data_IF_102262017374
#
_entry.id   IF_102262017374
#
_cell.length_a   1.000
_cell.length_b   1.000
_cell.length_c   1.000
_cell.angle_alpha   90.00
_cell.angle_beta   90.00
_cell.angle_gamma   90.00
#
_symmetry.space_group_name_H-M   'P 1'
#
loop_
_entity.id
_entity.type
_entity.pdbx_description
1 polymer ?
#
# COMPACT_ATOMS: atom_id res chain seq x y z
N UNK A 1 -36.91 23.65 -8.89
CA UNK A 1 -36.22 23.53 -10.22
C UNK A 1 -34.74 22.70 -10.09
N UNK A 2 -34.64 21.74 -9.56
CA UNK A 2 -33.24 21.65 -9.71
C UNK A 2 -32.65 21.31 -11.48
N UNK A 3 -32.18 22.16 -11.72
CA UNK A 3 -31.49 21.86 -12.97
C UNK A 3 -30.36 21.08 -12.71
N UNK A 4 -30.46 19.84 -12.83
CA UNK A 4 -29.21 18.53 -12.80
C UNK A 4 -28.24 19.47 -14.09
N UNK A 5 -27.10 20.28 -14.28
CA UNK A 5 -26.36 20.35 -14.85
C UNK A 5 -25.79 19.33 -15.39
N UNK A 6 -25.55 19.15 -17.06
CA UNK A 6 -25.18 18.14 -17.59
C UNK A 6 -24.26 18.32 -17.96
N UNK A 7 -23.32 19.64 -17.98
CA UNK A 7 -21.79 19.27 -18.04
C UNK A 7 -20.61 18.97 -16.60
N UNK A 8 -21.44 18.89 -15.59
CA UNK A 8 -20.68 18.28 -14.49
C UNK A 8 -20.90 16.93 -14.70
N UNK A 9 -21.98 16.68 -15.21
CA UNK A 9 -22.24 14.54 -15.58
C UNK A 9 -21.06 14.43 -16.37
N UNK A 10 -20.64 14.96 -16.99
CA UNK A 10 -19.78 14.89 -18.40
C UNK A 10 -18.04 15.03 -17.64
N UNK A 11 -18.06 15.88 -17.60
CA UNK A 11 -16.81 15.99 -16.95
C UNK A 11 -16.36 14.80 -15.84
N UNK A 12 -17.06 14.64 -14.84
CA UNK A 12 -16.95 13.72 -13.46
C UNK A 12 -17.17 12.29 -13.98
N UNK A 13 -17.44 11.86 -15.32
CA UNK A 13 -17.46 10.39 -16.20
C UNK A 13 -15.99 10.35 -16.79
N UNK A 14 -15.49 11.32 -17.71
CA UNK A 14 -14.44 11.18 -18.26
C UNK A 14 -13.64 11.45 -17.32
N UNK A 15 -13.42 12.33 -15.88
CA UNK A 15 -12.47 12.02 -14.80
C UNK A 15 -12.66 10.54 -14.36
N UNK A 16 -13.79 9.82 -14.16
CA UNK A 16 -13.33 8.57 -13.45
C UNK A 16 -13.05 7.75 -14.18
N UNK A 17 -13.21 7.86 -15.45
CA UNK A 17 -12.13 6.68 -16.92
C UNK A 17 -10.94 7.04 -16.87
N UNK A 18 -10.48 8.49 -17.07
CA UNK A 18 -9.01 8.28 -16.75
C UNK A 18 -8.24 7.89 -15.17
N UNK A 19 -8.97 8.16 -14.07
CA UNK A 19 -8.76 7.65 -13.09
C UNK A 19 -8.73 5.77 -12.91
N UNK A 20 -9.58 5.17 -13.58
CA UNK A 20 -9.59 4.20 -13.29
C UNK A 20 -8.97 3.68 -14.78
N UNK A 21 -8.38 4.11 -16.17
CA UNK A 21 -7.29 3.55 -16.71
C UNK A 21 -5.61 3.43 -16.44
N UNK A 22 -5.60 4.41 -14.80
CA UNK A 22 -4.63 4.32 -14.19
C UNK A 22 -4.88 3.67 -13.50
N UNK A 23 -5.46 3.64 -12.41
CA UNK A 23 -6.17 2.25 -10.97
C UNK A 23 -6.36 1.04 -11.34
N UNK A 24 -6.89 0.32 -12.53
CA UNK A 24 -7.27 -1.00 -12.80
C UNK A 24 -6.00 -1.55 -13.23
N UNK A 25 -4.93 -1.22 -13.90
CA UNK A 25 -3.91 -2.08 -13.96
C UNK A 25 -2.78 -1.92 -12.72
N UNK A 26 -2.93 -0.85 -11.40
CA UNK A 26 -2.30 -0.96 -10.41
C UNK A 26 -3.07 -1.54 -9.73
N UNK A 27 -4.41 -1.95 -9.45
CA UNK A 27 -5.00 -2.78 -8.70
C UNK A 27 -4.97 -4.25 -8.87
N UNK A 28 -4.92 -4.50 -10.53
CA UNK A 28 -5.02 -5.54 -10.78
C UNK A 28 -3.06 -6.10 -10.42
N UNK A 29 -2.45 -5.22 -10.69
CA UNK A 29 -0.63 -5.84 -10.03
C UNK A 29 -0.69 -6.63 -8.48
N UNK A 30 -1.23 -5.11 -7.81
CA UNK A 30 -1.77 -5.86 -6.40
C UNK A 30 -1.82 -6.67 -5.99
N UNK A 31 -3.25 -7.33 -6.66
CA UNK A 31 -4.11 -8.42 -5.90
C UNK A 31 -3.20 -9.13 -6.83
N UNK A 32 -2.49 -9.39 -7.50
CA UNK A 32 -2.21 -10.48 -8.71
C UNK A 32 -0.55 -10.53 -7.57
N UNK A 33 0.24 -9.58 -6.57
CA UNK A 33 1.42 -9.88 -6.16
C UNK A 33 0.61 -10.34 -5.10
N UNK A 34 -0.09 -9.39 -4.13
CA UNK A 34 -0.63 -10.14 -3.30
C UNK A 34 -1.29 -11.85 -3.14
N UNK A 35 -1.51 -11.76 -4.18
CA UNK A 35 -2.41 -13.55 -4.26
C UNK A 35 -1.40 -14.52 -4.08
N UNK A 36 -0.51 -14.13 -5.66
CA UNK A 36 0.27 -15.11 -5.63
C UNK A 36 1.45 -15.18 -4.58
N UNK A 37 1.74 -14.19 -3.88
CA UNK A 37 2.71 -14.41 -3.08
C UNK A 37 2.00 -15.30 -1.71
N UNK A 38 0.93 -15.18 -1.60
CA UNK A 38 -0.35 -15.68 -0.71
C UNK A 38 -0.58 -17.18 -0.60
N UNK A 39 -0.83 -17.51 -2.00
CA UNK A 39 -1.07 -18.66 -2.53
C UNK A 39 0.03 -19.61 -2.52
N UNK A 40 1.65 -19.29 -3.03
CA UNK A 40 2.77 -19.82 -2.93
C UNK A 40 3.37 -20.32 -1.58
N UNK A 41 3.32 -19.28 -0.46
CA UNK A 41 3.41 -19.65 0.88
C UNK A 41 2.59 -20.07 1.34
N UNK A 42 1.34 -19.96 0.99
CA UNK A 42 0.51 -21.09 1.65
C UNK A 42 0.54 -22.51 1.36
N UNK A 43 0.88 -22.65 0.01
CA UNK A 43 1.50 -23.97 -0.34
C UNK A 43 2.59 -25.03 -0.03
N UNK A 44 3.45 -23.99 -0.13
CA UNK A 44 4.94 -24.19 0.47
C UNK A 44 4.78 -24.52 1.96
N UNK A 45 4.15 -23.76 2.82
CA UNK A 45 3.84 -24.46 4.19
C UNK A 45 3.27 -25.46 4.50
N UNK A 46 2.35 -25.73 3.73
CA UNK A 46 1.06 -26.75 3.67
C UNK A 46 1.67 -28.02 3.07
N UNK A 47 3.06 -27.61 2.41
CA UNK A 47 4.05 -29.25 2.03
C UNK A 47 5.01 -29.50 2.87
N UNK A 48 5.17 -28.27 3.90
CA UNK A 48 6.08 -28.38 4.80
C UNK A 48 5.93 -29.30 6.08
N UNK A 49 4.70 -28.35 6.32
CA UNK A 49 3.95 -28.62 7.48
C UNK A 49 3.27 -30.65 7.38
N UNK A 50 3.16 -30.99 6.17
CA UNK A 50 2.76 -32.01 5.95
C UNK A 50 3.63 -33.22 5.97
N UNK A 51 4.92 -32.87 5.46
CA UNK A 51 5.68 -33.36 5.86
C UNK A 51 6.59 -33.72 7.22
N UNK A 52 6.06 -32.74 7.97
CA UNK A 52 6.60 -32.61 9.14
C UNK A 52 5.64 -33.36 10.06
N UNK A 53 4.49 -33.43 9.50
CA UNK A 53 3.15 -34.62 10.22
C UNK A 53 3.52 -35.57 9.88
N UNK A 54 3.80 -36.49 8.74
CA UNK A 54 3.97 -37.43 8.30
C UNK A 54 5.08 -38.58 8.81
N UNK A 55 6.00 -37.42 9.46
CA UNK A 55 7.41 -37.79 10.26
C UNK A 55 6.94 -38.06 11.45
N UNK A 56 5.64 -37.36 12.20
CA UNK A 56 5.86 -36.98 13.35
C UNK A 56 4.67 -37.96 14.39
N UNK A 57 3.25 -37.60 13.72
CA UNK A 57 2.26 -38.26 13.97
C UNK A 57 1.21 -37.98 12.86
N UNK A 58 0.94 -39.52 12.09
CA UNK A 58 -0.47 -39.68 11.24
C UNK A 58 -1.64 -39.77 11.29
N UNK A 59 -1.67 -39.47 12.64
CA UNK A 59 -3.19 -39.27 13.43
C UNK A 59 -3.46 -37.78 13.20
N UNK A 60 -2.47 -37.10 13.03
CA UNK A 60 -2.69 -35.52 13.36
C UNK A 60 -3.88 -34.72 12.40
N UNK A 61 -4.98 -35.05 12.31
CA UNK A 61 -5.78 -34.57 11.08
C UNK A 61 -6.02 -33.23 11.08
N UNK A 62 -6.16 -32.53 10.17
CA UNK A 62 -6.64 -31.06 9.80
C UNK A 62 -5.91 -30.27 10.67
N UNK A 63 -4.19 -29.89 10.59
CA UNK A 63 -3.40 -28.47 10.93
C UNK A 63 -4.01 -27.23 9.51
N UNK A 64 -5.09 -26.31 10.60
CA UNK A 64 -5.38 -25.28 9.13
C UNK A 64 -4.83 -24.35 9.24
N UNK A 65 -3.52 -24.07 8.28
CA UNK A 65 -2.57 -23.36 7.81
C UNK A 65 -3.35 -21.97 7.80
N UNK A 66 -3.00 -21.22 8.14
CA UNK A 66 -3.67 -19.65 7.99
C UNK A 66 -2.90 -18.75 7.05
N UNK A 67 -3.36 -17.98 6.42
CA UNK A 67 -2.84 -17.29 5.38
C UNK A 67 -1.76 -16.16 6.03
N UNK A 68 -0.55 -15.93 5.38
CA UNK A 68 0.08 -14.85 6.41
C UNK A 68 -0.70 -13.25 6.30
N UNK A 69 -1.83 -12.96 5.40
CA UNK A 69 -1.95 -12.35 4.84
C UNK A 69 -3.85 -12.26 5.22
N UNK A 70 -4.25 -11.12 5.87
CA UNK A 70 -5.84 -11.01 5.97
C UNK A 70 -6.23 -10.63 4.57
N UNK A 71 -7.07 -11.26 4.12
CA UNK A 71 -7.93 -10.76 2.46
C UNK A 71 -8.31 -9.46 2.88
N UNK A 72 -8.53 -9.12 3.97
CA UNK A 72 -9.44 -7.76 4.33
C UNK A 72 -8.33 -6.73 4.10
N UNK A 73 -6.88 -7.02 5.09
CA UNK A 73 -6.28 -5.82 4.75
C UNK A 73 -5.55 -5.71 3.30
N UNK A 74 -5.62 -6.36 2.70
CA UNK A 74 -5.47 -6.35 1.09
C UNK A 74 -6.50 -4.79 0.29
N UNK A 75 -7.56 -5.29 0.17
CA UNK A 75 -8.71 -4.70 0.40
C UNK A 75 -8.76 -3.13 0.99
N UNK A 76 -8.47 -3.34 2.12
CA UNK A 76 -8.33 -1.77 2.84
C UNK A 76 -7.43 -0.92 2.15
N UNK A 77 -5.83 -1.94 1.64
CA UNK A 77 -4.71 -1.26 1.44
C UNK A 77 -5.19 -1.10 -0.01
N UNK A 78 -6.00 -1.58 -0.68
CA UNK A 78 -6.18 -0.72 -2.52
C UNK A 78 -7.50 -0.05 -2.08
N UNK A 79 -8.38 0.02 -1.35
CA UNK A 79 -9.31 0.98 -0.95
C UNK A 79 -8.76 2.12 -0.57
N UNK A 80 -7.58 2.53 0.16
CA UNK A 80 -6.85 3.68 0.76
C UNK A 80 -6.02 4.34 -0.33
N UNK A 81 -5.64 3.35 -1.19
CA UNK A 81 -5.01 4.01 -2.30
C UNK A 81 -5.57 4.15 -3.20
N UNK A 82 -6.99 4.06 -4.04
CA UNK A 82 -7.88 4.61 -4.53
C UNK A 82 -8.46 5.86 -3.65
N UNK A 83 -8.52 6.26 -3.08
CA UNK A 83 -8.74 7.40 -1.77
C UNK A 83 -7.75 8.05 -2.19
N UNK A 84 -6.89 8.14 -1.84
CA UNK A 84 -5.13 9.01 -2.32
C UNK A 84 -5.25 9.38 -3.52
N UNK A 85 -5.43 8.43 -4.37
CA UNK A 85 -5.22 8.67 -6.03
C UNK A 85 -6.60 9.54 -6.25
N UNK A 86 -7.57 9.60 -5.64
CA UNK A 86 -9.17 10.04 -6.21
C UNK A 86 -8.47 11.86 -5.74
N UNK A 87 -7.23 12.35 -5.06
CA UNK A 87 -6.90 13.58 -5.00
C UNK A 87 -5.98 14.46 -6.04
N UNK A 88 -5.85 13.45 -7.02
CA UNK A 88 -4.91 13.88 -8.35
C UNK A 88 -5.90 14.58 -9.11
N UNK A 89 -5.06 15.28 -9.65
CA UNK A 89 -5.70 16.20 -10.90
C UNK A 89 -5.69 15.08 -12.38
N UNK A 90 -6.48 14.88 -12.92
CA UNK A 90 -6.70 14.20 -13.78
C UNK A 90 -5.42 14.14 -14.68
N UNK A 91 -4.96 15.91 -15.20
CA UNK A 91 -4.70 16.28 -15.88
C UNK A 91 -3.08 15.88 -15.35
N UNK A 92 -2.46 15.73 -13.83
CA UNK A 92 -1.81 15.13 -13.37
C UNK A 92 -1.28 13.54 -13.05
N UNK A 93 -1.97 12.82 -13.52
CA UNK A 93 -2.01 11.10 -13.68
C UNK A 93 -1.28 10.54 -14.55
N UNK A 94 -0.11 10.20 -14.06
CA UNK A 94 1.20 9.50 -14.73
C UNK A 94 0.66 7.69 -14.32
N UNK A 95 1.19 6.97 -15.69
CA UNK A 95 1.70 5.65 -15.55
C UNK A 95 2.95 5.67 -14.98
N UNK A 96 3.23 4.94 -13.40
CA UNK A 96 4.08 4.83 -12.49
C UNK A 96 4.89 4.09 -12.82
N UNK A 97 6.46 4.48 -12.65
CA UNK A 97 7.66 3.74 -12.85
C UNK A 97 7.53 2.09 -12.57
N UNK A 98 7.68 0.81 -13.16
CA UNK A 98 7.41 -0.48 -12.46
C UNK A 98 8.37 -0.92 -11.29
N UNK A 99 9.31 -0.71 -11.70
CA UNK A 99 10.58 -0.75 -10.62
C UNK A 99 10.17 0.03 -9.45
N UNK A 100 10.06 0.85 -9.48
CA UNK A 100 9.31 1.86 -8.18
C UNK A 100 8.52 0.94 -7.38
N UNK A 101 7.26 0.76 -7.92
CA UNK A 101 6.01 0.59 -7.70
C UNK A 101 6.22 -1.00 -7.31
N UNK A 102 7.35 -2.15 -8.16
CA UNK A 102 7.78 -2.91 -7.30
C UNK A 102 8.35 -3.10 -6.18
N UNK A 103 8.78 -2.27 -5.86
CA UNK A 103 9.82 -1.97 -4.66
C UNK A 103 8.85 -1.56 -3.71
N UNK A 104 7.83 -0.36 -3.90
CA UNK A 104 6.90 -0.54 -2.87
C UNK A 104 5.82 -1.13 -2.07
N UNK A 105 5.46 -1.94 -3.21
CA UNK A 105 4.05 -3.12 -2.63
C UNK A 105 4.76 -4.23 -2.55
N UNK A 106 6.83 -4.38 -2.57
CA UNK A 106 7.06 -5.57 -2.11
C UNK A 106 7.70 -5.21 -0.61
N UNK A 107 7.51 -4.13 -0.33
CA UNK A 107 8.01 -3.33 0.91
C UNK A 107 6.55 -3.38 2.28
N UNK A 108 5.88 -2.67 1.49
CA UNK A 108 4.84 -2.86 1.73
C UNK A 108 3.66 -4.39 2.68
N UNK A 109 4.05 -5.48 1.88
CA UNK A 109 3.39 -6.75 2.40
C UNK A 109 3.45 -6.95 3.69
N UNK A 110 4.74 -6.71 4.44
CA UNK A 110 4.79 -7.18 5.72
C UNK A 110 4.17 -5.70 6.48
N UNK A 111 3.41 -5.11 6.06
CA UNK A 111 3.25 -4.23 7.11
C UNK A 111 1.30 -3.42 7.00
N UNK A 112 0.81 -4.07 6.08
CA UNK A 112 -0.60 -3.61 5.63
C UNK A 112 -1.45 -4.16 6.64
N UNK A 113 -1.30 -5.02 7.92
CA UNK A 113 -2.18 -5.16 8.67
C UNK A 113 -2.19 -4.05 9.51
N UNK A 114 -1.29 -3.26 9.82
CA UNK A 114 -1.15 -2.23 11.01
C UNK A 114 -1.85 -0.93 10.21
N UNK A 115 -2.09 -0.23 10.31
CA UNK A 115 -3.40 0.39 10.15
C UNK A 115 -2.45 2.02 9.27
N UNK A 116 -1.48 2.73 10.64
CA UNK A 116 -0.75 3.59 10.16
C UNK A 116 0.36 3.50 9.06
N UNK A 117 1.19 2.77 8.80
CA UNK A 117 2.17 1.84 7.93
C UNK A 117 1.38 1.97 6.57
N UNK A 118 -0.23 0.75 6.79
CA UNK A 118 -0.89 0.97 5.31
C UNK A 118 -1.27 1.95 4.38
N UNK A 119 -2.01 3.12 5.50
CA UNK A 119 -2.15 4.38 5.30
C UNK A 119 -0.89 5.15 4.61
N UNK A 120 0.51 4.76 4.92
CA UNK A 120 1.27 5.36 4.49
C UNK A 120 1.80 4.86 3.11
N UNK A 121 1.64 3.76 3.17
CA UNK A 121 2.51 2.85 1.87
C UNK A 121 1.26 3.20 0.80
N UNK A 122 -0.05 3.73 1.25
CA UNK A 122 -0.87 3.54 -0.26
C UNK A 122 -0.56 5.32 -0.50
N UNK A 123 -0.13 6.11 0.67
CA UNK A 123 -0.27 7.47 0.32
C UNK A 123 1.08 7.23 -0.98
N UNK A 124 2.12 6.55 -0.33
CA UNK A 124 3.48 6.41 -1.25
C UNK A 124 3.21 5.86 -2.75
N UNK A 125 2.52 4.62 -2.79
CA UNK A 125 1.88 4.54 -4.04
C UNK A 125 1.24 5.54 -5.10
N UNK A 126 -0.07 6.03 -4.14
CA UNK A 126 -0.73 7.70 -5.09
C UNK A 126 0.36 8.50 -5.11
N UNK A 127 1.51 8.85 -4.47
CA UNK A 127 2.50 9.55 -5.03
C UNK A 127 3.13 9.21 -6.32
N UNK A 128 3.16 7.68 -6.75
CA UNK A 128 4.01 7.52 -7.56
C UNK A 128 3.31 7.56 -9.17
N UNK A 129 1.99 7.82 -8.80
CA UNK A 129 1.25 7.89 -10.29
C UNK A 129 0.29 9.93 -10.34
N UNK A 130 1.37 10.87 -9.69
CA UNK A 130 1.00 11.77 -9.35
C UNK A 130 2.20 12.44 -10.09
N UNK A 131 2.02 12.85 -11.39
CA UNK A 131 2.88 14.09 -11.85
C UNK A 131 3.87 15.01 -11.44
N UNK A 132 3.13 15.51 -10.21
CA UNK A 132 3.46 16.83 -9.42
C UNK A 132 4.59 16.05 -8.58
N UNK A 133 4.30 14.96 -8.38
CA UNK A 133 5.20 14.25 -6.73
C UNK A 133 6.15 13.38 -7.69
N UNK A 134 5.89 12.37 -8.85
CA UNK A 134 6.80 11.54 -9.15
C UNK A 134 8.14 11.35 -8.99
N UNK A 135 8.58 12.64 -9.47
CA UNK A 135 10.13 12.81 -9.20
C UNK A 135 10.82 13.30 -8.07
N UNK A 136 9.58 12.98 -6.61
CA UNK A 136 10.24 13.38 -5.80
C UNK A 136 10.39 11.88 -5.14
N UNK A 137 9.34 11.05 -5.76
CA UNK A 137 9.42 9.73 -4.67
C UNK A 137 10.48 8.78 -5.08
N UNK A 138 11.28 8.62 -4.01
CA UNK A 138 12.67 7.38 -4.13
C UNK A 138 12.31 6.31 -3.73
N UNK A 139 12.67 4.78 -3.88
CA UNK A 139 12.82 4.09 -3.69
C UNK A 139 12.89 3.65 -2.00
N UNK A 140 14.09 4.67 -1.81
CA UNK A 140 14.54 4.18 -0.12
C UNK A 140 13.45 4.93 0.84
N UNK A 141 12.09 5.68 0.28
CA UNK A 141 10.99 5.77 1.12
C UNK A 141 10.26 4.85 1.31
N UNK A 142 10.26 3.54 0.65
CA UNK A 142 10.03 2.29 0.81
C UNK A 142 10.78 1.75 2.48
N UNK A 143 11.95 1.91 2.12
CA UNK A 143 12.71 1.24 2.89
C UNK A 143 12.92 2.08 4.57
N UNK A 144 12.51 3.43 4.21
CA UNK A 144 12.52 4.12 5.38
C UNK A 144 11.42 3.64 6.51
N UNK A 145 9.85 3.48 5.40
CA UNK A 145 8.68 3.24 6.35
C UNK A 145 9.00 2.03 6.88
N UNK A 146 9.51 0.72 6.22
CA UNK A 146 10.08 -0.70 6.69
C UNK A 146 10.64 -0.21 8.68
N UNK A 147 11.90 0.75 8.96
CA UNK A 147 12.22 0.81 9.61
C UNK A 147 11.77 1.69 10.83
N UNK A 148 10.47 2.35 10.31
CA UNK A 148 10.08 3.32 11.73
C UNK A 148 8.74 2.54 11.88
N UNK A 149 8.35 3.00 13.18
CA UNK A 149 7.27 2.30 14.05
C UNK A 149 6.56 3.22 13.77
N UNK A 150 5.33 2.71 13.99
CA UNK A 150 3.66 3.28 13.91
C UNK A 150 3.81 4.66 14.63
N UNK A 151 4.70 4.62 16.06
CA UNK A 151 4.83 5.52 16.57
C UNK A 151 5.34 6.82 16.24
N UNK A 152 6.29 6.08 15.57
CA UNK A 152 7.53 7.12 14.83
C UNK A 152 6.72 7.96 13.63
N UNK A 153 6.17 7.27 13.20
CA UNK A 153 5.31 7.79 11.98
C UNK A 153 4.46 9.13 12.64
N UNK A 154 3.28 8.87 13.59
CA UNK A 154 2.55 9.73 14.32
C UNK A 154 3.55 11.00 14.56
N UNK A 155 4.51 11.02 15.12
CA UNK A 155 5.42 11.85 15.82
C UNK A 155 5.70 12.96 14.73
N UNK A 156 6.47 12.28 13.31
CA UNK A 156 7.01 12.82 12.44
C UNK A 156 5.88 13.51 11.71
N UNK A 157 4.52 13.14 11.16
CA UNK A 157 3.54 13.53 11.03
C UNK A 157 2.76 14.80 11.68
N UNK A 158 2.65 14.88 12.91
CA UNK A 158 2.76 15.42 14.22
C UNK A 158 3.57 16.78 13.73
N UNK A 159 4.73 16.92 13.70
CA UNK A 159 5.72 17.82 13.35
C UNK A 159 6.01 18.54 12.42
N UNK A 160 5.29 18.01 11.11
CA UNK A 160 4.81 18.22 9.45
C UNK A 160 3.74 19.50 9.71
N UNK A 161 2.68 19.06 10.47
CA UNK A 161 1.92 19.66 10.54
C UNK A 161 1.66 20.49 11.47
N UNK A 162 2.51 21.03 12.37
CA UNK A 162 2.43 21.83 13.59
C UNK A 162 3.50 23.13 13.30
N UNK A 163 4.10 22.73 12.10
CA UNK A 163 5.53 23.57 11.59
C UNK A 163 6.62 23.32 12.61
N UNK A 164 6.11 22.64 13.47
CA UNK A 164 7.49 22.45 14.59
C UNK A 164 8.73 22.16 14.02
N UNK A 165 9.67 23.63 13.67
CA UNK A 165 11.24 23.59 13.63
C UNK A 165 11.52 23.24 14.75
N UNK A 166 11.80 22.02 15.21
CA UNK A 166 12.42 21.46 16.04
C UNK A 166 13.87 21.94 16.26
N UNK A 167 14.65 23.38 16.50
CA UNK A 167 16.03 23.33 16.97
C UNK A 167 16.58 22.34 17.64
N UNK A 168 16.73 21.27 17.50
CA UNK A 168 17.97 20.40 18.12
C UNK A 168 19.08 21.39 18.24
N UNK A 169 19.54 22.32 19.39
CA UNK A 169 20.52 22.66 20.15
C UNK A 169 20.95 21.34 21.02
N UNK A 170 21.95 20.79 20.39
CA UNK A 170 22.95 19.79 20.80
C UNK A 170 22.10 18.72 21.62
N UNK A 171 22.25 17.85 20.69
CA UNK A 171 22.64 16.24 21.18
C UNK A 171 24.10 16.27 22.40
N UNK A 172 23.57 16.36 23.93
CA UNK A 172 24.82 15.96 24.41
C UNK A 172 24.67 14.57 24.94
N UNK A 173 25.23 14.02 24.03
CA UNK A 173 25.89 12.19 24.95
C UNK A 173 26.99 12.15 25.34
N UNK A 174 25.96 11.83 26.64
CA UNK A 174 26.95 11.81 27.65
C UNK A 174 27.41 9.99 27.77
#
# INVERSE_FOLDING_TARGET
NNEINPMGNVVSQALAKELEGVLSPLKQWIYSTFTYKLELNYLKRKKEVAKYIDSYDPNLEDFEVKPIFDADSVRKYIDEIIFEAQKIAPKDLVFPDKVLIGTIINSSQYFIDDEILRKNYAKLLAATIDNSKANLVHKSFAKTLEELSPIEIKIIDKLFRENFLVYCDSIRVY
#
